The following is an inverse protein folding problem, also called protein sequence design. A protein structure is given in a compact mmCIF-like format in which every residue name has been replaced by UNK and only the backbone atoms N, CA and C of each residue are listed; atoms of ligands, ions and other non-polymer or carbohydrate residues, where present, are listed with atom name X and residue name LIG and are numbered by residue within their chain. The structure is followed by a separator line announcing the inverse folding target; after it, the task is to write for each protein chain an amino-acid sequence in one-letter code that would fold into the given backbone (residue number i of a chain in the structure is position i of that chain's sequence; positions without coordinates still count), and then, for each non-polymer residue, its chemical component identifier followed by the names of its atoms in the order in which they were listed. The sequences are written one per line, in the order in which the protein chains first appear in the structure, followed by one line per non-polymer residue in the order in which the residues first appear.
data_IF_804822508845
#
_entry.id   IF_804822508845
#
_cell.length_a   1.000
_cell.length_b   1.000
_cell.length_c   1.000
_cell.angle_alpha   90.00
_cell.angle_beta   90.00
_cell.angle_gamma   90.00
#
_symmetry.space_group_name_H-M   'P 1'
#
loop_
_entity.id
_entity.type
_entity.pdbx_description
1 polymer ?
#
# COMPACT_ATOMS: atom_id res chain seq x y z
N UNK A 1 13.04 -27.76 -18.09
CA UNK A 1 12.24 -26.83 -17.20
C UNK A 1 13.04 -25.83 -17.11
N UNK A 2 12.15 -24.71 -17.52
CA UNK A 2 12.35 -23.25 -17.31
C UNK A 2 11.91 -22.57 -15.85
N UNK A 3 12.50 -22.69 -14.81
CA UNK A 3 12.84 -22.86 -13.23
C UNK A 3 12.10 -21.26 -13.53
N UNK A 4 10.83 -20.70 -13.13
CA UNK A 4 10.32 -19.56 -12.94
C UNK A 4 10.88 -18.58 -11.77
N UNK A 5 11.57 -17.91 -11.84
CA UNK A 5 12.43 -17.03 -10.37
C UNK A 5 11.18 -16.01 -10.56
N UNK A 6 11.16 -15.70 -8.97
CA UNK A 6 10.61 -14.86 -8.42
C UNK A 6 10.99 -13.77 -8.44
N UNK A 7 10.43 -12.88 -8.66
CA UNK A 7 10.71 -11.14 -9.13
C UNK A 7 11.43 -11.09 -8.46
N UNK A 8 10.90 -10.98 -6.90
CA UNK A 8 11.42 -10.49 -6.14
C UNK A 8 13.30 -11.02 -5.53
N UNK A 9 13.71 -12.30 -5.91
CA UNK A 9 15.03 -13.14 -5.85
C UNK A 9 15.64 -12.46 -7.21
N UNK A 10 14.96 -11.77 -8.29
CA UNK A 10 15.06 -11.51 -9.68
C UNK A 10 15.99 -10.19 -9.17
N UNK A 11 15.24 -9.18 -9.01
CA UNK A 11 15.30 -8.07 -8.13
C UNK A 11 16.78 -7.75 -7.23
N UNK A 12 16.68 -8.70 -6.15
CA UNK A 12 17.61 -8.84 -5.42
C UNK A 12 19.02 -9.71 -6.10
N UNK A 13 18.93 -10.40 -6.74
CA UNK A 13 20.43 -11.01 -7.87
C UNK A 13 20.57 -9.46 -8.43
N UNK A 14 20.07 -8.78 -9.30
CA UNK A 14 20.66 -7.67 -9.46
C UNK A 14 21.10 -6.70 -9.13
N UNK A 15 20.65 -6.54 -7.98
CA UNK A 15 21.09 -5.19 -7.00
C UNK A 15 22.72 -5.97 -6.33
N UNK A 16 23.03 -7.07 -6.16
CA UNK A 16 24.20 -8.35 -5.91
C UNK A 16 25.11 -7.73 -6.64
N UNK A 17 24.66 -8.34 -7.94
CA UNK A 17 25.21 -7.96 -9.12
C UNK A 17 26.12 -6.87 -9.28
N UNK A 18 25.28 -5.62 -9.33
CA UNK A 18 25.42 -4.37 -9.37
C UNK A 18 26.79 -3.74 -8.27
N UNK A 19 26.49 -4.18 -7.21
CA UNK A 19 27.62 -4.43 -5.94
C UNK A 19 28.78 -5.21 -6.29
N UNK A 20 29.20 -5.81 -7.60
CA UNK A 20 30.09 -6.23 -7.53
C UNK A 20 30.53 -7.74 -7.08
N UNK A 21 29.11 -8.68 -6.70
CA UNK A 21 29.51 -9.40 -5.78
C UNK A 21 29.47 -10.90 -6.41
N UNK A 22 30.30 -11.97 -6.29
CA UNK A 22 30.52 -12.86 -7.25
C UNK A 22 29.15 -13.64 -6.89
N UNK A 23 28.93 -14.13 -8.51
CA UNK A 23 27.86 -15.28 -8.75
C UNK A 23 27.54 -16.32 -7.94
N UNK A 24 28.93 -16.85 -7.21
CA UNK A 24 29.32 -18.05 -6.40
C UNK A 24 28.20 -17.70 -4.83
N UNK A 25 28.82 -16.91 -4.58
CA UNK A 25 28.12 -15.59 -3.05
C UNK A 25 26.92 -15.55 -3.44
N UNK A 26 26.28 -14.77 -4.36
CA UNK A 26 24.74 -14.83 -5.00
C UNK A 26 24.17 -15.97 -4.78
N UNK A 27 24.58 -16.91 -5.17
CA UNK A 27 24.20 -18.84 -5.39
C UNK A 27 23.44 -18.95 -3.55
N UNK A 28 24.80 -19.05 -3.31
CA UNK A 28 24.83 -19.96 -1.70
C UNK A 28 23.76 -18.90 -0.67
N UNK A 29 23.50 -17.82 -1.19
CA UNK A 29 22.95 -16.24 -0.13
C UNK A 29 21.45 -16.67 -0.57
N UNK A 30 20.65 -17.03 -1.71
CA UNK A 30 19.13 -16.68 -2.57
C UNK A 30 19.17 -18.27 -2.65
N UNK A 31 19.82 -19.07 -3.07
CA UNK A 31 19.39 -20.88 -3.65
C UNK A 31 19.78 -20.87 -5.18
N UNK A 32 19.89 -19.86 -5.47
CA UNK A 32 19.67 -19.96 -7.27
C UNK A 32 20.80 -20.59 -7.99
N UNK A 33 20.78 -21.48 -8.87
CA UNK A 33 21.55 -21.90 -9.42
C UNK A 33 22.27 -21.06 -10.17
N UNK A 34 24.61 -21.33 -10.71
CA UNK A 34 24.91 -20.13 -10.78
C UNK A 34 24.58 -19.71 -12.14
N UNK A 35 24.10 -20.37 -13.03
CA UNK A 35 23.51 -20.70 -14.43
C UNK A 35 22.34 -19.51 -14.62
N UNK A 36 21.64 -19.52 -13.56
CA UNK A 36 20.39 -18.56 -13.32
C UNK A 36 20.66 -17.18 -12.81
N UNK A 37 21.67 -17.08 -12.48
CA UNK A 37 22.45 -15.51 -12.12
C UNK A 37 23.29 -15.10 -13.06
N UNK A 38 23.90 -16.01 -13.85
CA UNK A 38 24.43 -15.59 -15.53
C UNK A 38 23.19 -15.14 -16.36
N UNK A 39 22.28 -15.70 -16.21
CA UNK A 39 21.00 -15.25 -17.41
C UNK A 39 20.77 -13.94 -16.60
N UNK A 40 20.52 -14.16 -15.55
CA UNK A 40 20.07 -12.67 -15.01
C UNK A 40 21.38 -11.37 -15.35
N UNK A 41 21.98 -12.02 -15.29
CA UNK A 41 23.28 -10.46 -15.41
C UNK A 41 23.22 -10.06 -16.51
N UNK A 42 22.78 -11.08 -17.71
CA UNK A 42 22.96 -10.95 -19.27
C UNK A 42 21.26 -10.42 -19.82
N UNK A 43 20.60 -10.12 -18.85
CA UNK A 43 18.79 -9.51 -18.93
C UNK A 43 18.00 -10.70 -19.65
N UNK A 44 18.50 -12.27 -19.82
CA UNK A 44 17.87 -13.14 -20.68
C UNK A 44 16.51 -13.25 -20.00
N UNK A 45 16.54 -13.19 -18.51
CA UNK A 45 15.29 -13.30 -17.73
C UNK A 45 14.42 -11.54 -17.27
N UNK A 46 14.49 -10.72 -18.08
CA UNK A 46 14.07 -9.70 -17.54
C UNK A 46 12.44 -9.95 -17.79
N UNK A 47 11.76 -9.50 -17.06
CA UNK A 47 10.00 -9.95 -17.07
C UNK A 47 10.32 -8.96 -18.30
N UNK A 48 8.93 -8.78 -19.69
CA UNK A 48 8.58 -7.91 -19.84
C UNK A 48 7.92 -6.38 -18.78
N UNK A 49 8.81 -5.59 -19.01
CA UNK A 49 8.06 -4.21 -18.55
C UNK A 49 6.96 -3.89 -17.93
N UNK A 50 6.59 -3.80 -17.07
CA UNK A 50 4.94 -3.84 -16.74
C UNK A 50 4.83 -2.70 -17.77
N UNK A 51 3.66 -3.12 -19.18
CA UNK A 51 2.63 -3.13 -19.46
C UNK A 51 2.06 -1.62 -18.82
N UNK A 52 2.06 -0.58 -18.86
CA UNK A 52 1.20 0.38 -18.12
C UNK A 52 0.03 0.40 -19.07
N UNK A 53 -0.48 -1.01 -18.43
CA UNK A 53 -2.04 -1.32 -18.84
C UNK A 53 -3.04 -0.03 -18.19
N UNK A 54 -2.85 1.05 -19.12
CA UNK A 54 -3.92 1.98 -18.78
C UNK A 54 -5.50 1.63 -19.19
N UNK A 55 -5.81 1.57 -17.59
CA UNK A 55 -7.70 0.65 -18.02
C UNK A 55 -8.85 1.54 -19.26
N UNK A 56 -9.33 1.10 -20.32
CA UNK A 56 -9.94 1.56 -21.31
C UNK A 56 -11.33 2.53 -21.05
N UNK A 57 -10.60 3.86 -21.08
CA UNK A 57 -11.33 5.02 -20.38
C UNK A 57 -10.06 6.24 -19.80
N UNK A 58 -8.89 5.54 -19.98
CA UNK A 58 -7.96 6.55 -19.94
C UNK A 58 -7.70 7.72 -20.58
N UNK A 59 -7.82 9.21 -20.37
CA UNK A 59 -7.70 10.48 -21.08
C UNK A 59 -6.66 10.90 -20.13
N UNK A 60 -5.46 11.30 -20.77
CA UNK A 60 -4.35 11.91 -19.83
C UNK A 60 -4.37 13.31 -20.33
N UNK A 61 -5.98 14.14 -21.16
CA UNK A 61 -6.42 14.88 -20.84
C UNK A 61 -7.08 15.48 -19.54
N UNK A 62 -7.96 14.58 -18.87
CA UNK A 62 -8.75 14.79 -17.60
C UNK A 62 -7.64 14.66 -16.52
N UNK A 63 -6.37 15.57 -16.22
CA UNK A 63 -5.87 16.02 -15.64
C UNK A 63 -6.24 16.40 -14.23
N UNK A 64 -7.69 15.76 -13.78
CA UNK A 64 -7.16 15.47 -12.60
C UNK A 64 -7.27 16.16 -11.42
N UNK A 65 -7.89 17.40 -11.21
CA UNK A 65 -8.34 18.17 -10.37
C UNK A 65 -9.55 17.41 -9.50
N UNK A 66 -9.53 17.17 -8.40
CA UNK A 66 -10.78 17.23 -7.59
C UNK A 66 -11.59 18.17 -7.88
N UNK A 67 -13.16 18.33 -8.17
CA UNK A 67 -14.09 19.44 -8.49
C UNK A 67 -14.30 19.77 -6.95
N UNK A 68 -13.84 19.16 -6.02
CA UNK A 68 -14.62 19.26 -4.21
C UNK A 68 -13.27 20.02 -3.77
N UNK A 69 -12.18 19.34 -4.05
CA UNK A 69 -11.16 20.25 -3.11
C UNK A 69 -9.97 20.31 -4.11
N UNK A 70 -9.88 20.34 -4.91
CA UNK A 70 -9.02 21.00 -6.44
C UNK A 70 -7.61 20.09 -6.12
N UNK A 71 -7.14 18.88 -5.40
CA UNK A 71 -5.69 18.01 -5.50
C UNK A 71 -5.61 17.55 -6.39
N UNK A 72 -4.82 17.06 -6.63
CA UNK A 72 -4.24 16.35 -7.94
C UNK A 72 -4.43 14.83 -7.41
N UNK A 73 -5.92 14.18 -8.28
CA UNK A 73 -6.33 12.78 -8.26
C UNK A 73 -6.08 11.58 -9.41
N UNK A 74 -5.33 10.56 -8.85
CA UNK A 74 -5.02 9.98 -9.73
C UNK A 74 -5.93 8.54 -9.81
N UNK A 75 -6.56 8.52 -8.54
CA UNK A 75 -7.89 7.63 -8.72
C UNK A 75 -9.20 8.29 -8.26
N UNK A 76 -10.22 8.22 -8.54
CA UNK A 76 -11.50 8.56 -8.23
C UNK A 76 -12.20 7.53 -7.40
N UNK A 77 -12.25 7.30 -5.90
CA UNK A 77 -12.91 8.75 -5.59
C UNK A 77 -11.70 9.47 -4.90
N UNK A 78 -11.16 10.90 -4.65
CA UNK A 78 -10.56 11.60 -4.52
C UNK A 78 -10.19 11.35 -3.14
N UNK A 79 -9.07 10.14 -2.73
CA UNK A 79 -8.19 10.00 -1.59
C UNK A 79 -8.33 11.02 -0.46
N UNK A 80 -8.40 12.51 -0.95
CA UNK A 80 -7.73 13.39 -0.07
C UNK A 80 -8.94 13.83 0.77
N UNK A 81 -10.33 13.74 -0.19
CA UNK A 81 -11.30 14.03 0.47
C UNK A 81 -12.16 12.91 1.39
N UNK A 82 -11.22 11.42 1.12
CA UNK A 82 -11.87 10.28 1.93
C UNK A 82 -11.16 9.85 3.14
N UNK A 83 -10.24 10.55 2.96
CA UNK A 83 -8.91 10.54 4.48
C UNK A 83 -9.62 11.37 5.41
N UNK A 84 -9.84 12.90 4.79
CA UNK A 84 -10.55 14.28 5.37
C UNK A 84 -12.46 13.94 6.04
N UNK A 85 -12.57 12.85 4.84
CA UNK A 85 -14.64 12.53 5.98
C UNK A 85 -13.61 11.68 7.00
N UNK A 86 -14.07 12.16 8.29
CA UNK A 86 -14.03 11.04 9.26
C UNK A 86 -14.56 10.07 9.18
N UNK A 87 -14.12 8.77 8.89
CA UNK A 87 -14.74 7.42 8.91
C UNK A 87 -14.82 7.23 10.57
N UNK A 88 -15.13 8.13 11.29
CA UNK A 88 -15.87 7.89 12.21
C UNK A 88 -17.35 7.30 11.97
N UNK A 89 -17.72 6.18 12.91
CA UNK A 89 -19.45 5.79 12.99
C UNK A 89 -20.31 7.04 13.01
N UNK A 90 -21.49 6.99 12.48
CA UNK A 90 -22.25 8.31 12.55
C UNK A 90 -22.74 8.14 13.74
N UNK A 91 -22.79 7.66 14.83
CA UNK A 91 -23.39 6.92 15.96
C UNK A 91 -22.19 7.60 17.34
N UNK A 92 -21.35 8.53 17.51
CA UNK A 92 -21.19 9.02 18.94
C UNK A 92 -21.53 9.98 19.18
N UNK A 93 -23.04 9.81 19.39
CA UNK A 93 -23.65 10.84 19.67
C UNK A 93 -23.14 11.31 21.20
N UNK A 94 -22.52 12.40 21.73
CA UNK A 94 -21.98 12.56 23.34
C UNK A 94 -23.03 11.69 24.21
N UNK A 95 -23.16 11.23 24.87
CA UNK A 95 -24.57 10.72 25.84
C UNK A 95 -24.57 12.06 26.18
N UNK A 96 -25.94 12.82 26.44
CA UNK A 96 -26.03 13.91 26.84
C UNK A 96 -25.89 14.09 28.40
N UNK A 97 -24.88 14.77 28.98
CA UNK A 97 -24.98 14.60 30.50
C UNK A 97 -25.83 14.40 31.54
N UNK A 98 -25.67 13.30 32.75
CA UNK A 98 -26.96 13.38 33.06
C UNK A 98 -27.74 14.64 33.94
N UNK A 99 -28.93 14.35 34.02
CA UNK A 99 -29.84 15.76 33.93
C UNK A 99 -29.58 15.68 36.34
N UNK A 100 -28.92 17.18 36.42
CA UNK A 100 -28.42 16.87 37.73
C UNK A 100 -29.53 16.31 38.63
N UNK A 101 -30.93 16.42 38.60
CA UNK A 101 -31.99 15.90 39.65
C UNK A 101 -31.39 14.15 39.76
N UNK A 102 -30.84 13.50 38.50
CA UNK A 102 -30.71 12.32 38.87
C UNK A 102 -29.27 12.30 40.32
N UNK A 103 -28.16 13.35 40.18
CA UNK A 103 -27.22 13.25 41.43
C UNK A 103 -27.90 13.39 42.37
N UNK A 104 -29.41 14.18 42.68
CA UNK A 104 -29.46 14.09 44.17
C UNK A 104 -30.65 12.76 44.49
N UNK A 105 -31.24 12.33 43.94
CA UNK A 105 -31.77 10.89 43.73
C UNK A 105 -30.98 9.70 44.47
N UNK A 106 -29.65 9.94 43.80
CA UNK A 106 -28.44 8.53 44.32
C UNK A 106 -27.73 9.22 45.65
N UNK A 107 -28.03 10.03 46.12
CA UNK A 107 -27.11 10.62 47.04
C UNK A 107 -28.15 10.38 48.40
N UNK A 108 -29.05 10.31 48.08
CA UNK A 108 -30.33 9.75 49.24
C UNK A 108 -30.79 8.74 49.06
N UNK A 109 -30.71 7.67 48.45
CA UNK A 109 -30.31 6.85 48.21
C UNK A 109 -29.25 5.66 49.27
N UNK A 110 -28.29 6.24 48.96
CA UNK A 110 -26.66 5.80 49.50
C UNK A 110 -27.31 5.91 51.53
N UNK A 111 -27.70 6.38 52.12
CA UNK A 111 -27.68 7.12 53.06
C UNK A 111 -28.87 6.14 54.07
N UNK A 112 -29.63 5.09 53.41
CA UNK A 112 -30.84 3.60 54.17
C UNK A 112 -30.25 2.50 54.34
#
# INVERSE_FOLDING_TARGET
MISRVDPQQQARAKLLIFQGISHLSISKRLGLHRATIARIARGDLEAPEPREDHPPGYDERQKRRCPTCGHLVYLWPCLACELETPTGPPDAVPAPPPRQDERRRRADRSFR
#
